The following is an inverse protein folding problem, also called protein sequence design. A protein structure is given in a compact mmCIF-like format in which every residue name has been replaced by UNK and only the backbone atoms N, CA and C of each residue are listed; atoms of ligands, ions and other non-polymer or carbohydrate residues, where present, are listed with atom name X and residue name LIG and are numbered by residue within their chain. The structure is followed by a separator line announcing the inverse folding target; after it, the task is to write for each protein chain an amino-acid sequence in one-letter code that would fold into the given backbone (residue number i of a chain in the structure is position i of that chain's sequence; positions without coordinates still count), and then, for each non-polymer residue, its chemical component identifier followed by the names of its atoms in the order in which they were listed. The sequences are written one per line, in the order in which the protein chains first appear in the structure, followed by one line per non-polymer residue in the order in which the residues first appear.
data_IF_960059969394
#
_entry.id   IF_960059969394
#
_cell.length_a   1.000
_cell.length_b   1.000
_cell.length_c   1.000
_cell.angle_alpha   90.00
_cell.angle_beta   90.00
_cell.angle_gamma   90.00
#
_symmetry.space_group_name_H-M   'P 1'
#
loop_
_entity.id
_entity.type
_entity.pdbx_description
1 polymer ?
#
# COMPACT_ATOMS: atom_id res chain seq x y z
N UNK A 1 26.07 25.54 1.09
CA UNK A 1 25.77 26.30 3.13
C UNK A 1 24.18 26.47 2.45
N UNK A 2 24.22 27.38 1.85
CA UNK A 2 22.47 27.77 1.22
C UNK A 2 21.51 27.25 0.67
N UNK A 3 22.12 26.05 -0.35
CA UNK A 3 20.88 24.52 -0.32
C UNK A 3 20.57 23.69 1.13
N UNK A 4 21.67 23.75 1.75
CA UNK A 4 21.54 22.92 3.35
C UNK A 4 20.96 23.65 4.23
N UNK A 5 20.62 25.32 4.09
CA UNK A 5 19.35 25.73 5.11
C UNK A 5 18.16 25.85 3.92
N UNK A 6 18.17 25.77 2.75
CA UNK A 6 16.55 25.27 2.34
C UNK A 6 16.04 23.65 2.45
N UNK A 7 16.93 22.92 2.13
CA UNK A 7 16.43 21.80 3.05
C UNK A 7 15.57 21.73 4.34
N UNK A 8 17.06 21.91 5.36
CA UNK A 8 16.51 22.01 6.59
C UNK A 8 15.11 22.63 6.92
N UNK A 9 15.24 23.32 6.39
CA UNK A 9 13.51 24.33 6.32
C UNK A 9 11.42 23.67 5.76
N UNK A 10 12.29 22.96 5.08
CA UNK A 10 11.08 22.51 4.30
C UNK A 10 10.99 20.76 5.05
N UNK A 11 12.05 20.44 5.90
CA UNK A 11 12.19 19.02 6.69
C UNK A 11 11.65 19.67 7.90
N UNK A 12 11.51 20.67 8.63
CA UNK A 12 11.55 21.25 9.49
C UNK A 12 9.76 21.62 9.55
N UNK A 13 9.39 21.97 8.54
CA UNK A 13 8.17 22.71 8.04
C UNK A 13 6.99 21.39 8.29
N UNK A 14 7.65 20.29 7.29
CA UNK A 14 7.10 19.17 7.14
C UNK A 14 6.99 18.31 8.23
N UNK A 15 7.82 18.02 9.39
CA UNK A 15 7.73 17.67 10.73
C UNK A 15 6.66 18.69 11.49
N UNK A 16 6.75 19.82 11.52
CA UNK A 16 5.75 20.67 12.45
C UNK A 16 4.19 20.52 11.44
N UNK A 17 4.22 20.26 10.44
CA UNK A 17 3.34 20.09 10.11
C UNK A 17 2.27 18.57 10.76
N UNK A 18 3.18 17.36 10.72
CA UNK A 18 2.64 16.10 11.04
C UNK A 18 2.92 16.54 12.75
N UNK A 19 3.78 16.91 13.72
CA UNK A 19 3.61 17.19 14.98
C UNK A 19 2.49 18.11 15.46
N UNK A 20 2.15 18.91 14.62
CA UNK A 20 0.71 19.28 15.10
C UNK A 20 -0.63 19.00 15.21
N UNK A 21 -0.53 18.00 14.37
CA UNK A 21 -1.80 16.56 14.65
C UNK A 21 -1.94 15.99 15.53
N UNK A 22 -0.92 15.51 16.77
CA UNK A 22 -0.81 14.81 17.88
C UNK A 22 -1.48 15.25 18.87
N UNK A 23 -1.97 17.25 18.96
CA UNK A 23 -1.85 17.46 19.90
C UNK A 23 -2.76 18.38 19.88
N UNK A 24 -3.78 18.76 18.78
CA UNK A 24 -4.77 19.79 19.11
C UNK A 24 -6.05 19.81 20.06
N UNK A 25 -5.64 20.81 20.86
CA UNK A 25 -7.46 21.56 21.20
C UNK A 25 -8.68 21.17 20.03
N UNK A 26 -9.81 21.85 20.17
CA UNK A 26 -10.42 21.87 19.04
C UNK A 26 -9.68 22.89 18.77
N UNK A 27 -9.40 22.57 17.02
CA UNK A 27 -8.94 24.31 16.47
C UNK A 27 -10.23 24.91 15.82
N UNK A 28 -9.59 26.18 16.06
CA UNK A 28 -10.71 26.81 15.22
C UNK A 28 -10.74 26.76 13.84
N UNK A 29 -12.19 26.33 13.42
CA UNK A 29 -12.44 26.46 11.79
C UNK A 29 -11.61 27.31 10.85
N UNK A 30 -10.44 26.29 10.19
CA UNK A 30 -9.87 27.26 9.26
C UNK A 30 -10.70 27.24 7.99
N UNK A 31 -10.95 28.82 7.82
CA UNK A 31 -11.44 29.45 6.61
C UNK A 31 -10.70 29.59 5.67
N UNK A 32 -10.74 29.08 4.52
CA UNK A 32 -10.26 29.14 3.14
C UNK A 32 -10.82 30.23 2.43
N UNK A 33 -9.80 31.40 2.28
CA UNK A 33 -9.70 32.90 1.68
C UNK A 33 -9.31 32.79 0.76
N UNK A 34 -8.50 31.76 0.07
CA UNK A 34 -8.07 31.78 -1.40
C UNK A 34 -8.59 31.84 -2.81
N UNK A 35 -7.49 31.66 -3.42
CA UNK A 35 -8.66 31.55 -4.89
C UNK A 35 -9.49 30.14 -5.04
N UNK A 36 -10.09 30.14 -6.36
CA UNK A 36 -10.86 29.33 -6.77
C UNK A 36 -9.63 28.23 -7.17
N UNK A 37 -9.76 26.80 -7.48
CA UNK A 37 -8.74 25.85 -8.18
C UNK A 37 -9.43 24.58 -8.55
N UNK A 38 -9.31 24.27 -9.65
CA UNK A 38 -9.99 23.22 -10.13
C UNK A 38 -8.89 21.78 -10.19
N UNK A 39 -8.74 20.75 -9.47
CA UNK A 39 -7.72 20.24 -9.25
C UNK A 39 -7.72 18.89 -9.52
N UNK A 40 -7.01 18.50 -11.00
CA UNK A 40 -7.20 17.06 -11.45
C UNK A 40 -6.28 16.10 -10.92
N UNK A 41 -7.36 15.15 -10.56
CA UNK A 41 -6.56 13.79 -9.70
C UNK A 41 -6.99 12.49 -10.24
N UNK A 42 -6.02 12.19 -11.16
CA UNK A 42 -5.71 10.25 -12.17
C UNK A 42 -5.79 9.23 -10.49
N UNK A 43 -6.89 8.51 -11.05
CA UNK A 43 -6.57 7.27 -9.98
C UNK A 43 -5.97 6.09 -10.85
N UNK A 44 -6.20 5.04 -10.21
CA UNK A 44 -5.66 3.65 -10.97
C UNK A 44 -6.76 3.07 -11.00
N UNK A 45 -7.52 3.33 -9.75
CA UNK A 45 -8.72 2.18 -9.71
C UNK A 45 -10.17 3.15 -10.39
N UNK A 46 -11.49 2.28 -9.88
CA UNK A 46 -13.06 3.02 -10.54
C UNK A 46 -13.15 3.56 -9.60
N UNK A 47 -14.21 4.43 -9.52
CA UNK A 47 -14.82 5.29 -8.89
C UNK A 47 -14.88 4.47 -7.49
N UNK A 48 -15.31 3.61 -7.49
CA UNK A 48 -16.17 2.18 -6.14
C UNK A 48 -14.74 2.36 -5.06
N UNK A 49 -13.64 1.97 -5.90
CA UNK A 49 -12.43 1.77 -4.79
C UNK A 49 -11.41 2.64 -4.67
N UNK A 50 -12.10 3.89 -5.15
CA UNK A 50 -11.29 4.68 -4.68
C UNK A 50 -11.85 6.06 -3.68
N UNK A 51 -13.17 5.40 -3.50
CA UNK A 51 -14.00 5.87 -2.64
C UNK A 51 -13.34 6.84 -1.59
N UNK A 52 -12.22 5.90 -0.52
CA UNK A 52 -11.77 6.90 0.45
C UNK A 52 -10.73 8.37 -0.36
N UNK A 53 -10.25 8.35 -1.02
CA UNK A 53 -9.88 9.71 -1.69
C UNK A 53 -10.57 10.23 -1.98
N UNK A 54 -11.78 10.25 -2.76
CA UNK A 54 -12.58 10.82 -2.85
C UNK A 54 -13.87 11.71 -2.17
N UNK A 55 -14.01 10.47 -0.74
CA UNK A 55 -14.10 11.64 0.42
C UNK A 55 -13.92 12.64 0.62
N UNK A 56 -12.33 12.38 0.83
CA UNK A 56 -11.35 13.46 1.18
C UNK A 56 -11.54 14.59 0.17
N UNK A 57 -11.68 14.61 -0.77
CA UNK A 57 -11.77 15.62 -1.87
C UNK A 57 -13.17 16.36 -1.48
N UNK A 58 -14.28 15.31 -1.32
CA UNK A 58 -15.46 16.16 -1.13
C UNK A 58 -15.53 17.06 0.04
N UNK A 59 -14.56 16.66 1.04
CA UNK A 59 -14.49 17.40 2.11
C UNK A 59 -13.90 18.34 2.39
N UNK A 60 -12.70 18.59 1.45
CA UNK A 60 -11.63 19.60 0.89
C UNK A 60 -12.93 20.77 0.32
N UNK A 61 -13.53 20.50 -0.88
CA UNK A 61 -14.67 21.06 -1.30
C UNK A 61 -15.22 22.01 -0.21
N UNK A 62 -16.19 21.42 0.75
CA UNK A 62 -17.22 21.65 1.60
C UNK A 62 -16.36 22.62 2.43
N UNK A 63 -15.27 22.20 2.98
CA UNK A 63 -14.58 23.12 3.51
C UNK A 63 -13.99 24.29 3.18
N UNK A 64 -13.57 24.38 2.25
CA UNK A 64 -13.32 25.36 1.18
C UNK A 64 -14.44 26.45 0.72
N UNK A 65 -15.91 26.19 1.13
CA UNK A 65 -16.59 26.57 0.65
C UNK A 65 -17.21 26.75 -0.79
N UNK A 66 -16.73 25.50 -1.77
CA UNK A 66 -16.24 25.11 -3.15
C UNK A 66 -15.14 25.78 -3.97
N UNK A 67 -14.47 26.51 -3.01
CA UNK A 67 -13.50 27.54 -3.81
C UNK A 67 -12.68 26.06 -4.51
N UNK A 68 -12.15 25.41 -3.63
CA UNK A 68 -11.27 24.21 -4.35
C UNK A 68 -12.29 22.87 -4.80
N UNK A 69 -12.35 22.45 -6.07
CA UNK A 69 -13.10 21.44 -6.37
C UNK A 69 -12.00 20.21 -7.30
N UNK A 70 -12.30 18.98 -7.72
CA UNK A 70 -11.41 18.38 -7.90
C UNK A 70 -12.14 17.53 -9.47
N UNK A 71 -11.64 17.75 -10.67
CA UNK A 71 -11.71 16.80 -11.90
C UNK A 71 -11.37 15.51 -11.54
N UNK A 72 -12.03 14.26 -11.43
CA UNK A 72 -11.12 12.89 -11.22
C UNK A 72 -11.07 12.06 -12.79
N UNK A 73 -10.27 11.50 -12.73
CA UNK A 73 -10.20 10.80 -13.72
C UNK A 73 -10.01 9.39 -13.14
N UNK A 74 -10.96 8.17 -13.30
CA UNK A 74 -10.44 7.00 -12.63
C UNK A 74 -10.39 5.85 -13.47
N UNK A 75 -9.53 4.74 -13.28
CA UNK A 75 -9.31 3.56 -14.31
C UNK A 75 -8.84 4.27 -15.27
N UNK A 76 -7.29 4.65 -14.81
CA UNK A 76 -6.18 5.09 -15.99
C UNK A 76 -6.39 6.15 -16.70
N UNK A 77 -7.53 7.02 -16.82
CA UNK A 77 -8.06 7.69 -17.80
C UNK A 77 -7.18 8.85 -17.75
N UNK A 78 -6.63 9.37 -16.92
CA UNK A 78 -5.63 10.27 -17.36
C UNK A 78 -4.03 10.05 -17.85
N UNK A 79 -3.62 8.90 -16.75
CA UNK A 79 -2.16 8.56 -17.39
C UNK A 79 -2.80 6.79 -16.03
N UNK A 80 -2.21 6.29 -16.67
CA UNK A 80 -2.16 4.59 -16.52
C UNK A 80 -1.41 4.42 -15.09
N UNK A 81 -1.74 3.60 -14.64
CA UNK A 81 -1.57 2.96 -12.97
C UNK A 81 0.45 2.81 -13.31
N UNK A 82 1.10 2.58 -14.02
CA UNK A 82 2.28 2.81 -13.94
C UNK A 82 3.16 4.10 -14.26
N UNK A 83 2.22 4.76 -15.24
CA UNK A 83 2.90 6.17 -14.98
C UNK A 83 2.54 7.32 -14.04
N UNK A 84 1.48 7.02 -13.13
CA UNK A 84 1.07 7.63 -12.26
C UNK A 84 1.84 8.51 -11.50
N UNK A 85 2.47 7.98 -10.94
CA UNK A 85 4.06 8.74 -10.19
C UNK A 85 4.33 9.68 -11.35
N UNK A 86 5.08 9.58 -12.54
CA UNK A 86 5.62 10.50 -13.14
C UNK A 86 4.53 11.44 -13.70
N UNK A 87 3.69 11.07 -14.06
CA UNK A 87 2.17 12.02 -14.06
C UNK A 87 1.94 13.50 -12.83
N UNK A 88 1.68 12.61 -11.55
CA UNK A 88 1.58 13.79 -10.34
C UNK A 88 2.88 14.84 -10.79
N UNK A 89 4.44 14.19 -10.84
CA UNK A 89 5.95 14.35 -10.18
C UNK A 89 5.68 15.68 -11.67
N UNK A 90 5.38 15.28 -12.59
CA UNK A 90 5.73 16.11 -13.63
C UNK A 90 4.84 17.16 -13.82
N UNK A 91 3.06 17.30 -12.94
CA UNK A 91 2.60 18.27 -13.21
C UNK A 91 1.37 18.15 -14.29
N UNK A 92 1.51 17.00 -14.73
CA UNK A 92 0.30 16.48 -15.80
C UNK A 92 -0.98 15.91 -15.41
N UNK A 93 -1.02 15.98 -13.79
CA UNK A 93 -1.74 15.25 -13.03
C UNK A 93 -1.49 16.26 -11.77
N UNK A 94 -2.37 17.03 -11.15
CA UNK A 94 -1.91 18.05 -9.94
C UNK A 94 -2.22 16.59 -8.47
N UNK A 95 -2.75 15.61 -8.77
CA UNK A 95 -2.93 14.37 -7.67
C UNK A 95 -2.84 13.47 -8.13
N UNK A 96 -2.38 12.35 -7.93
CA UNK A 96 -2.37 10.92 -8.07
C UNK A 96 -2.42 9.70 -7.22
N UNK A 97 -3.26 8.63 -7.38
CA UNK A 97 -3.36 7.70 -6.54
C UNK A 97 -1.96 6.68 -7.49
N UNK A 98 -1.05 6.97 -5.91
CA UNK A 98 -0.04 5.96 -6.73
C UNK A 98 0.10 4.79 -6.03
N UNK A 99 0.95 3.69 -6.81
CA UNK A 99 1.05 2.22 -6.16
C UNK A 99 2.31 2.03 -6.40
N UNK A 100 3.33 2.11 -5.36
CA UNK A 100 4.37 1.94 -5.36
C UNK A 100 5.55 1.30 -5.24
N UNK A 101 4.45 -0.03 -5.70
CA UNK A 101 5.00 -1.65 -6.75
C UNK A 101 5.03 -1.36 -7.59
N UNK A 102 4.79 0.07 -7.87
CA UNK A 102 4.94 0.03 -9.74
C UNK A 102 6.22 0.29 -10.05
N UNK A 103 6.84 0.99 -9.16
CA UNK A 103 8.43 1.87 -9.18
C UNK A 103 9.08 1.79 -8.18
N UNK A 104 9.68 0.59 -7.78
CA UNK A 104 10.44 0.11 -6.49
C UNK A 104 11.54 0.40 -6.58
N UNK A 105 12.50 0.81 -7.93
CA UNK A 105 13.62 1.89 -7.52
C UNK A 105 13.66 2.49 -7.31
N UNK A 106 12.57 3.35 -7.31
CA UNK A 106 12.30 5.26 -6.67
C UNK A 106 12.30 4.90 -5.24
N UNK A 107 11.90 3.96 -5.03
CA UNK A 107 11.51 4.17 -3.63
C UNK A 107 12.02 2.93 -2.90
N UNK A 108 13.58 2.53 -2.60
CA UNK A 108 14.19 1.74 -2.03
C UNK A 108 14.03 1.87 -0.18
N UNK A 109 13.09 2.34 0.47
CA UNK A 109 13.06 2.47 1.91
C UNK A 109 11.71 2.38 2.08
N UNK A 110 10.78 3.27 1.14
CA UNK A 110 9.06 3.37 1.33
C UNK A 110 8.78 2.51 0.57
N UNK A 111 9.19 1.51 -0.48
CA UNK A 111 8.80 0.75 -0.64
C UNK A 111 9.60 -1.20 -0.56
N UNK A 112 10.39 -0.83 -1.07
CA UNK A 112 11.31 -2.11 -0.26
C UNK A 112 11.84 -2.89 0.46
N UNK A 113 12.31 -1.64 1.97
CA UNK A 113 12.08 -1.79 3.24
C UNK A 113 10.61 -2.28 3.75
N UNK A 114 10.07 -1.82 3.57
CA UNK A 114 8.02 -2.43 4.21
C UNK A 114 7.95 -3.14 2.83
N UNK A 115 8.30 -3.56 2.14
CA UNK A 115 8.14 -5.20 1.33
C UNK A 115 9.14 -6.28 1.64
N UNK A 116 9.56 -5.94 2.83
CA UNK A 116 9.73 -7.07 3.74
C UNK A 116 9.47 -8.34 3.51
N UNK A 117 9.60 -9.44 3.65
CA UNK A 117 8.43 -10.46 3.72
C UNK A 117 8.06 -10.27 5.35
N UNK A 118 7.37 -10.90 5.55
CA UNK A 118 6.30 -10.97 6.25
C UNK A 118 7.18 -10.56 7.73
N UNK A 119 6.86 -9.01 7.44
CA UNK A 119 7.24 -7.82 8.62
C UNK A 119 6.30 -7.71 9.77
N UNK A 120 5.27 -8.59 9.74
CA UNK A 120 4.24 -8.61 10.93
C UNK A 120 2.79 -7.92 11.49
N UNK A 121 2.36 -7.30 9.64
CA UNK A 121 1.26 -6.97 9.68
C UNK A 121 0.43 -8.18 9.79
N UNK A 122 -1.00 -8.02 10.77
CA UNK A 122 -1.56 -8.76 10.83
C UNK A 122 -3.28 -7.80 10.05
N UNK A 123 -3.11 -7.11 9.83
CA UNK A 123 -4.31 -6.50 8.88
C UNK A 123 -4.52 -5.29 8.18
N UNK A 124 -4.71 -4.85 7.14
CA UNK A 124 -5.00 -3.94 6.05
C UNK A 124 -4.58 -2.47 7.65
N UNK A 125 -5.56 -2.29 8.22
CA UNK A 125 -5.40 -1.07 9.23
C UNK A 125 -4.44 -0.98 10.37
N UNK A 126 -3.66 -2.08 10.44
CA UNK A 126 -2.31 -1.97 11.01
C UNK A 126 -1.50 -1.33 10.02
N UNK A 127 -0.93 -2.21 8.95
CA UNK A 127 -0.44 -1.61 8.07
C UNK A 127 -0.39 -0.29 7.09
N UNK A 128 -1.67 0.04 7.17
CA UNK A 128 -1.76 1.05 6.76
C UNK A 128 -1.41 2.41 7.94
N UNK A 129 -1.75 2.18 9.17
CA UNK A 129 -1.77 2.94 10.32
C UNK A 129 -0.02 2.93 10.70
N UNK A 130 0.54 2.00 10.48
CA UNK A 130 2.12 1.64 10.70
C UNK A 130 2.78 2.77 9.49
N UNK A 131 2.17 2.96 8.76
CA UNK A 131 3.23 3.50 7.49
C UNK A 131 2.74 4.98 7.21
N UNK A 132 1.26 4.92 7.16
CA UNK A 132 1.50 6.64 7.92
C UNK A 132 1.50 7.34 8.78
N UNK A 133 2.14 6.87 9.49
CA UNK A 133 3.12 7.19 10.80
C UNK A 133 4.69 7.13 10.80
N UNK A 134 4.75 6.02 10.16
CA UNK A 134 6.20 6.30 9.97
C UNK A 134 6.82 6.53 8.96
N UNK A 135 6.28 6.53 7.74
CA UNK A 135 6.84 7.08 6.46
C UNK A 135 6.82 8.59 6.44
N UNK A 136 6.10 9.24 7.28
CA UNK A 136 6.26 10.90 6.92
C UNK A 136 7.33 11.37 7.91
N UNK A 137 7.47 10.73 9.29
CA UNK A 137 8.48 10.72 10.06
C UNK A 137 9.65 10.21 9.66
N UNK A 138 10.15 9.43 8.47
CA UNK A 138 11.40 8.86 8.33
C UNK A 138 11.71 10.06 7.08
N UNK A 139 13.15 10.48 7.39
CA UNK A 139 13.94 11.25 6.45
C UNK A 139 14.48 10.64 5.47
N UNK A 140 14.60 9.05 5.50
CA UNK A 140 14.97 8.45 4.23
C UNK A 140 13.68 8.35 3.09
N UNK A 141 12.81 7.96 4.06
CA UNK A 141 11.19 7.37 3.13
C UNK A 141 11.28 8.86 2.27
N UNK A 142 10.94 10.04 3.10
CA UNK A 142 10.26 11.37 2.53
C UNK A 142 11.41 11.73 1.91
N UNK A 143 12.48 11.84 1.63
CA UNK A 143 13.72 12.41 0.77
C UNK A 143 12.84 11.58 -0.63
N UNK A 144 13.04 10.24 -0.65
CA UNK A 144 12.37 9.70 -2.04
C UNK A 144 11.11 10.58 -2.35
N UNK A 145 10.11 10.49 -1.99
CA UNK A 145 9.19 11.57 -2.24
C UNK A 145 9.32 13.03 -2.91
N UNK A 146 10.21 13.49 -2.02
CA UNK A 146 11.09 14.94 -2.53
C UNK A 146 11.74 14.63 -4.06
N UNK A 147 12.24 13.55 -4.12
CA UNK A 147 13.14 13.49 -5.14
C UNK A 147 12.14 13.11 -6.43
N UNK A 148 11.31 12.33 -6.36
CA UNK A 148 9.76 12.44 -7.23
C UNK A 148 8.86 13.62 -7.51
N UNK A 149 9.33 15.09 -6.71
CA UNK A 149 8.62 15.66 -6.65
C UNK A 149 6.99 15.49 -6.45
N UNK A 150 6.89 14.48 -5.42
CA UNK A 150 5.63 14.39 -5.01
C UNK A 150 5.72 14.66 -2.99
N UNK A 151 4.43 15.48 -2.93
CA UNK A 151 3.95 15.08 -1.12
C UNK A 151 3.15 14.08 -1.05
N UNK A 152 3.15 13.36 -0.19
CA UNK A 152 2.36 12.36 0.33
C UNK A 152 1.38 12.68 1.08
N UNK A 153 0.08 12.76 0.82
CA UNK A 153 -1.03 13.27 1.72
C UNK A 153 -1.37 12.20 2.56
N UNK A 154 -2.11 10.62 2.29
CA UNK A 154 -2.04 9.99 2.34
C UNK A 154 -1.64 8.43 1.96
N UNK A 155 -1.85 7.51 3.50
CA UNK A 155 -0.59 6.36 2.81
C UNK A 155 -2.15 5.13 3.00
N UNK A 156 -2.35 3.98 2.08
CA UNK A 156 -2.78 2.98 2.16
C UNK A 156 -2.16 1.65 2.05
N UNK A 157 -2.11 0.81 2.46
CA UNK A 157 -1.18 -0.99 1.84
C UNK A 157 -2.16 -1.35 1.24
N UNK A 158 -1.35 -2.14 0.53
CA UNK A 158 -2.26 -2.96 -0.37
C UNK A 158 -1.25 -4.65 0.89
N UNK A 159 -2.32 -5.12 1.29
CA UNK A 159 -2.42 -6.55 2.31
C UNK A 159 -2.74 -7.53 1.53
N UNK A 160 -2.56 -8.75 2.83
CA UNK A 160 -3.56 -9.91 2.60
C UNK A 160 -2.69 -11.21 1.17
N UNK A 161 -2.36 -11.95 2.12
CA UNK A 161 -1.94 -13.16 1.28
C UNK A 161 -2.85 -14.44 1.17
N UNK A 162 -2.78 -15.01 0.52
CA UNK A 162 -4.00 -16.43 0.65
C UNK A 162 -3.25 -16.99 -0.40
N UNK A 163 -3.38 -18.49 -0.50
CA UNK A 163 -2.30 -19.57 -1.23
C UNK A 163 -4.12 -20.31 -1.84
N UNK A 164 -4.05 -20.11 -2.74
CA UNK A 164 -5.54 -20.76 -3.35
C UNK A 164 -5.31 -22.12 -4.35
N UNK A 165 -5.89 -22.95 -3.92
CA UNK A 165 -5.26 -24.28 -5.13
C UNK A 165 -6.87 -24.51 -5.51
N UNK A 166 -6.80 -24.85 -6.65
CA UNK A 166 -7.80 -25.43 -7.28
C UNK A 166 -7.97 -27.23 -6.70
N UNK A 167 -7.11 -27.95 -6.33
CA UNK A 167 -7.42 -28.72 -6.40
C UNK A 167 -7.48 -29.25 -4.93
N UNK A 168 -8.26 -30.03 -4.20
CA UNK A 168 -8.45 -29.89 -2.88
C UNK A 168 -7.27 -30.76 -2.25
N UNK A 169 -6.39 -29.50 -2.21
CA UNK A 169 -5.13 -29.74 -1.32
C UNK A 169 -4.99 -28.93 -0.39
N UNK A 170 -4.90 -29.23 1.07
CA UNK A 170 -3.99 -27.92 2.03
C UNK A 170 -2.97 -27.67 2.28
N UNK A 171 -2.77 -26.53 1.85
CA UNK A 171 -1.02 -26.10 2.17
C UNK A 171 -1.03 -25.25 3.85
N UNK A 172 -0.38 -25.71 4.63
CA UNK A 172 -0.30 -25.22 5.81
C UNK A 172 1.09 -24.71 6.04
N UNK A 173 1.69 -25.38 4.99
CA UNK A 173 3.66 -24.63 5.34
C UNK A 173 4.05 -24.72 4.11
N UNK A 174 5.26 -24.46 3.96
CA UNK A 174 6.25 -23.85 2.57
C UNK A 174 6.59 -24.95 1.76
N UNK A 175 6.25 -26.34 2.45
CA UNK A 175 7.27 -27.97 2.11
C UNK A 175 5.95 -27.97 1.25
N UNK A 176 4.21 -27.78 1.92
CA UNK A 176 3.08 -28.16 0.45
C UNK A 176 3.49 -27.94 -1.03
N UNK A 177 4.04 -26.71 -0.85
CA UNK A 177 4.33 -26.07 -2.10
C UNK A 177 5.06 -26.91 -3.15
N UNK A 178 5.40 -28.15 -2.72
CA UNK A 178 6.88 -28.59 -3.67
C UNK A 178 6.13 -29.26 -4.70
N UNK A 179 6.52 -28.91 -5.97
CA UNK A 179 5.94 -29.83 -6.87
C UNK A 179 4.75 -29.20 -7.89
N UNK A 180 4.15 -27.85 -6.93
CA UNK A 180 3.03 -27.13 -7.41
C UNK A 180 3.33 -25.77 -8.54
N UNK A 181 2.51 -25.72 -9.29
CA UNK A 181 3.07 -24.89 -10.03
C UNK A 181 2.16 -23.53 -10.06
N UNK A 182 2.54 -22.71 -9.02
CA UNK A 182 1.64 -21.42 -8.89
C UNK A 182 1.91 -20.04 -9.42
N UNK A 183 0.86 -19.31 -9.74
CA UNK A 183 0.77 -18.19 -10.04
C UNK A 183 1.22 -17.06 -8.80
N UNK A 184 2.13 -16.05 -9.05
CA UNK A 184 2.73 -15.22 -8.33
C UNK A 184 3.10 -13.88 -8.24
N UNK A 185 3.02 -13.44 -8.08
CA UNK A 185 3.00 -11.52 -7.91
C UNK A 185 4.13 -10.73 -7.76
N UNK A 186 5.10 -11.31 -7.27
CA UNK A 186 6.38 -10.94 -7.41
C UNK A 186 7.68 -11.97 -7.37
N UNK A 187 8.71 -10.93 -7.71
CA UNK A 187 9.80 -11.62 -7.87
C UNK A 187 10.02 -12.61 -6.79
N UNK A 188 10.09 -11.85 -5.26
CA UNK A 188 10.69 -12.41 -4.23
C UNK A 188 9.58 -13.54 -4.11
N UNK A 189 8.35 -13.47 -4.43
CA UNK A 189 7.29 -14.89 -3.93
C UNK A 189 7.94 -16.08 -4.85
N UNK A 190 7.99 -15.49 -6.16
CA UNK A 190 8.67 -16.48 -7.24
C UNK A 190 10.16 -17.32 -6.20
N UNK A 191 10.94 -16.47 -5.48
CA UNK A 191 12.04 -17.22 -5.06
C UNK A 191 11.93 -18.01 -4.31
N UNK A 192 10.95 -17.53 -3.63
CA UNK A 192 9.96 -18.25 -2.03
C UNK A 192 9.80 -19.59 -2.50
N UNK A 193 8.58 -19.27 -3.54
CA UNK A 193 7.93 -20.83 -3.90
C UNK A 193 9.12 -21.68 -4.42
N UNK A 194 10.39 -21.33 -5.44
CA UNK A 194 11.64 -22.31 -5.87
C UNK A 194 12.15 -22.70 -4.53
N UNK A 195 12.34 -22.02 -3.93
CA UNK A 195 13.26 -22.51 -2.68
C UNK A 195 12.42 -23.84 -2.04
N UNK A 196 11.07 -23.60 -1.69
CA UNK A 196 9.73 -24.52 -1.28
C UNK A 196 9.70 -25.55 -2.23
N UNK A 197 10.57 -25.52 -3.41
CA UNK A 197 10.12 -26.17 -4.65
C UNK A 197 9.47 -26.89 -5.56
N UNK A 198 8.63 -26.08 -5.32
CA UNK A 198 7.56 -25.15 -6.49
C UNK A 198 7.98 -24.76 -7.77
N UNK A 199 7.16 -24.45 -8.58
CA UNK A 199 7.15 -24.15 -9.89
C UNK A 199 6.37 -22.49 -10.18
N UNK A 200 7.37 -21.30 -10.08
CA UNK A 200 6.74 -19.98 -10.14
C UNK A 200 5.85 -19.63 -11.87
N UNK A 201 5.16 -18.99 -12.20
CA UNK A 201 4.36 -18.77 -12.85
C UNK A 201 4.51 -17.44 -13.12
N UNK A 202 4.64 -16.43 -13.57
CA UNK A 202 4.69 -15.34 -13.45
C UNK A 202 3.87 -14.76 -14.49
N UNK A 203 2.62 -14.38 -14.62
CA UNK A 203 1.52 -13.77 -15.05
C UNK A 203 1.16 -12.51 -14.59
N UNK A 204 0.03 -12.05 -15.89
CA UNK A 204 -0.56 -10.74 -14.95
C UNK A 204 -2.12 -11.82 -14.13
N UNK A 205 -2.57 -10.62 -13.48
CA UNK A 205 -3.68 -11.63 -12.77
C UNK A 205 -4.61 -11.62 -13.67
N UNK A 206 -4.85 -11.02 -15.07
CA UNK A 206 -6.12 -11.36 -15.69
C UNK A 206 -5.85 -12.56 -16.38
N UNK A 207 -5.49 -13.21 -16.27
CA UNK A 207 -4.98 -14.43 -16.96
C UNK A 207 -5.26 -15.82 -16.24
N UNK A 208 -5.46 -15.55 -14.75
CA UNK A 208 -5.78 -16.21 -13.47
C UNK A 208 -6.58 -17.14 -13.50
N UNK A 209 -8.17 -17.35 -14.20
CA UNK A 209 -9.05 -17.82 -14.15
C UNK A 209 -8.41 -18.96 -15.58
N UNK A 210 -7.85 -18.59 -16.72
CA UNK A 210 -7.67 -19.08 -17.68
C UNK A 210 -6.93 -19.98 -17.33
N UNK A 211 -5.70 -19.70 -16.64
CA UNK A 211 -4.26 -20.55 -16.55
C UNK A 211 -4.79 -21.60 -15.37
N UNK A 212 -5.33 -21.11 -14.68
CA UNK A 212 -6.48 -22.60 -13.45
C UNK A 212 -7.12 -23.14 -14.06
N UNK A 213 -7.75 -22.65 -15.17
CA UNK A 213 -8.90 -23.91 -15.83
C UNK A 213 -8.38 -24.65 -16.58
N UNK A 214 -7.21 -24.45 -17.89
CA UNK A 214 -6.15 -25.04 -18.47
C UNK A 214 -5.36 -25.98 -17.59
N UNK A 215 -5.04 -25.63 -16.24
CA UNK A 215 -4.12 -26.64 -15.85
C UNK A 215 -2.47 -26.12 -16.16
N UNK A 216 -2.60 -24.91 -16.67
CA UNK A 216 -1.42 -24.67 -16.70
C UNK A 216 -0.38 -24.16 -15.07
N UNK A 217 -1.53 -23.81 -14.26
CA UNK A 217 -1.41 -23.68 -12.62
C UNK A 217 -2.23 -24.25 -11.85
N UNK A 218 -1.84 -24.86 -10.57
CA UNK A 218 -2.35 -25.56 -9.81
C UNK A 218 -3.23 -24.78 -8.70
N UNK A 219 -2.99 -23.40 -8.93
CA UNK A 219 -3.36 -22.38 -7.58
C UNK A 219 -2.76 -20.70 -8.12
N UNK A 220 -2.62 -20.12 -6.88
CA UNK A 220 -1.76 -18.88 -6.94
C UNK A 220 -1.40 -18.03 -5.53
N UNK A 221 -0.14 -17.40 -5.33
CA UNK A 221 -0.09 -16.82 -4.25
C UNK A 221 -0.35 -15.49 -4.58
N UNK A 222 -1.47 -14.92 -4.05
CA UNK A 222 -1.85 -13.32 -4.19
C UNK A 222 -3.00 -13.08 -2.90
N UNK A 223 -3.31 -11.69 -2.74
CA UNK A 223 -4.63 -11.18 -2.19
C UNK A 223 -5.79 -12.12 -2.60
N UNK A 224 -6.51 -12.20 -1.37
CA UNK A 224 -7.89 -13.20 -1.13
C UNK A 224 -8.82 -12.19 -2.62
N UNK A 225 -8.87 -10.93 -2.43
CA UNK A 225 -9.56 -9.85 -3.51
C UNK A 225 -9.22 -10.11 -4.77
N UNK A 226 -7.55 -10.37 -5.12
CA UNK A 226 -7.11 -10.57 -6.44
C UNK A 226 -8.05 -11.86 -7.05
N UNK A 227 -7.88 -12.75 -6.35
CA UNK A 227 -7.88 -14.34 -6.55
C UNK A 227 -9.42 -14.75 -6.75
N UNK A 228 -10.65 -13.19 -6.05
CA UNK A 228 -12.17 -13.59 -6.75
C UNK A 228 -12.45 -12.89 -7.63
N UNK A 229 -11.36 -11.42 -7.85
CA UNK A 229 -12.13 -10.49 -8.86
C UNK A 229 -11.46 -11.03 -10.31
N UNK A 230 -10.63 -11.77 -10.34
CA UNK A 230 -10.04 -12.60 -11.59
C UNK A 230 -10.63 -13.89 -11.71
N UNK A 231 -11.54 -14.47 -11.11
CA UNK A 231 -12.39 -15.69 -10.87
C UNK A 231 -11.43 -17.28 -10.78
N UNK A 232 -10.75 -16.40 -9.89
CA UNK A 232 -9.72 -18.11 -9.47
C UNK A 232 -10.73 -18.74 -8.38
N UNK A 233 -11.54 -17.95 -7.44
CA UNK A 233 -12.16 -18.65 -6.45
C UNK A 233 -13.09 -19.56 -7.36
N UNK A 234 -13.93 -19.38 -8.25
CA UNK A 234 -14.84 -20.18 -9.26
C UNK A 234 -14.02 -21.43 -9.38
N UNK A 235 -13.02 -22.04 -9.42
CA UNK A 235 -12.11 -23.09 -9.98
C UNK A 235 -11.38 -23.42 -8.77
N UNK A 236 -11.40 -22.84 -7.46
CA UNK A 236 -10.51 -23.32 -6.03
C UNK A 236 -11.79 -24.52 -5.02
N UNK A 237 -10.89 -25.08 -4.94
CA UNK A 237 -11.15 -26.20 -3.91
C UNK A 237 -10.82 -25.71 -2.31
N UNK A 238 -9.74 -25.00 -2.19
CA UNK A 238 -9.38 -24.65 -1.14
C UNK A 238 -7.95 -23.22 -0.80
N UNK A 239 -8.29 -22.87 0.16
CA UNK A 239 -7.60 -21.65 0.56
C UNK A 239 -6.69 -21.86 2.07
N UNK A 240 -5.79 -21.19 2.08
CA UNK A 240 -5.01 -20.93 2.91
C UNK A 240 -4.52 -19.52 3.33
N UNK A 241 -5.41 -18.95 4.14
CA UNK A 241 -5.10 -17.42 4.54
C UNK A 241 -4.22 -17.07 5.37
N UNK A 242 -2.92 -16.35 5.17
CA UNK A 242 -1.90 -16.18 5.99
C UNK A 242 -2.14 -14.84 6.79
N UNK A 243 -2.16 -15.30 7.70
CA UNK A 243 -2.01 -14.17 9.13
C UNK A 243 -1.08 -12.59 8.49
N UNK A 244 -0.13 -13.18 8.36
CA UNK A 244 0.59 -12.21 7.46
C UNK A 244 0.98 -12.10 6.06
N UNK A 245 0.87 -10.56 5.57
CA UNK A 245 1.27 -10.63 3.99
C UNK A 245 2.81 -11.09 3.88
N UNK A 246 2.52 -11.56 2.48
CA UNK A 246 4.08 -11.83 2.35
C UNK A 246 4.72 -10.79 2.03
N UNK A 247 4.46 -9.80 0.99
CA UNK A 247 4.67 -8.63 0.98
C UNK A 247 3.70 -7.33 1.12
N UNK A 248 4.14 -6.52 1.23
CA UNK A 248 3.17 -5.36 1.60
C UNK A 248 3.16 -4.54 0.77
N UNK A 249 2.58 -4.04 0.23
CA UNK A 249 2.96 -2.33 -0.70
C UNK A 249 2.47 -1.31 -0.46
N UNK A 250 2.76 -0.37 -0.67
CA UNK A 250 2.63 1.04 -0.28
C UNK A 250 2.01 1.71 -1.15
N UNK A 251 0.71 2.27 -1.26
CA UNK A 251 -0.50 3.01 -1.62
C UNK A 251 -0.26 4.39 -1.65
N UNK A 252 -0.19 5.56 -2.29
CA UNK A 252 0.08 6.58 -1.63
C UNK A 252 -1.17 7.78 -2.55
N UNK A 253 -1.92 8.59 -1.75
CA UNK A 253 -2.81 9.50 -2.13
C UNK A 253 -1.40 10.91 -2.66
N UNK A 254 -0.44 10.80 -3.86
CA UNK A 254 0.42 12.23 -3.49
C UNK A 254 0.07 13.23 -4.32
N UNK A 255 0.16 14.76 -4.09
CA UNK A 255 0.41 15.40 -4.36
C UNK A 255 1.53 16.12 -5.15
N UNK A 256 1.56 17.15 -6.59
CA UNK A 256 2.82 17.59 -7.16
C UNK A 256 3.19 18.19 -5.89
N UNK A 257 4.05 18.62 -5.73
CA UNK A 257 5.19 18.88 -4.42
C UNK A 257 5.54 20.53 -4.82
N UNK A 258 5.56 20.75 -6.22
CA UNK A 258 5.64 22.51 -6.70
C UNK A 258 3.96 22.72 -6.43
N UNK A 259 3.19 22.23 -6.78
CA UNK A 259 1.78 22.43 -6.49
C UNK A 259 1.77 23.11 -4.97
N UNK A 260 1.85 21.70 -4.27
CA UNK A 260 1.49 22.05 -2.89
C UNK A 260 2.26 22.98 -1.87
N UNK A 261 3.65 23.17 -2.29
CA UNK A 261 4.58 24.69 -1.80
C UNK A 261 3.79 25.79 -2.22
N UNK A 262 3.14 26.11 -3.16
CA UNK A 262 2.49 26.96 -3.50
C UNK A 262 1.37 27.22 -2.97
N UNK A 263 0.14 26.27 -2.42
CA UNK A 263 -0.50 26.51 -1.36
C UNK A 263 -0.20 27.10 -0.06
N UNK A 264 -1.33 28.28 0.23
CA UNK A 264 -1.20 28.59 1.77
C UNK A 264 -1.19 27.92 2.85
N UNK A 265 -0.45 27.93 3.86
CA UNK A 265 -0.62 27.21 5.07
C UNK A 265 -2.30 26.55 5.80
N UNK A 266 -3.33 27.62 5.21
CA UNK A 266 -4.28 27.32 5.65
C UNK A 266 -4.81 26.11 4.80
N UNK A 267 -4.51 26.30 3.11
CA UNK A 267 -5.12 25.19 2.59
C UNK A 267 -4.34 24.00 2.58
N UNK A 268 -2.90 24.41 3.05
CA UNK A 268 -2.32 22.87 3.48
C UNK A 268 -2.96 22.17 5.00
N UNK A 269 -3.36 22.96 5.82
CA UNK A 269 -3.84 22.27 6.99
C UNK A 269 -5.14 21.30 6.49
N UNK A 270 -5.80 22.28 5.57
CA UNK A 270 -6.90 21.77 5.63
C UNK A 270 -7.41 20.20 4.58
N UNK A 271 -6.18 20.06 3.38
CA UNK A 271 -5.44 18.89 3.01
C UNK A 271 -5.28 17.51 3.91
N UNK A 272 -4.57 17.82 4.60
CA UNK A 272 -3.74 16.89 5.94
C UNK A 272 -4.74 16.14 6.61
N UNK A 273 -5.44 17.52 7.45
CA UNK A 273 -6.90 17.28 7.79
C UNK A 273 -7.84 16.66 7.44
N UNK A 274 -8.35 16.71 6.27
CA UNK A 274 -9.36 15.80 5.40
C UNK A 274 -8.95 14.52 5.10
N UNK A 275 -7.89 14.33 4.60
CA UNK A 275 -7.32 13.12 4.06
C UNK A 275 -6.70 12.37 5.68
N UNK A 276 -6.16 12.70 6.61
CA UNK A 276 -6.02 12.18 7.99
C UNK A 276 -7.22 12.02 8.86
N UNK A 277 -8.23 12.44 8.49
CA UNK A 277 -9.47 12.64 9.53
C UNK A 277 -10.06 11.22 10.16
N UNK A 278 -10.15 11.02 11.38
CA UNK A 278 -10.85 9.66 12.15
C UNK A 278 -11.72 9.22 11.39
N UNK A 279 -12.59 10.47 10.59
CA UNK A 279 -13.91 9.58 9.88
C UNK A 279 -13.32 9.40 8.52
N UNK A 280 -12.02 9.73 7.69
CA UNK A 280 -11.71 8.97 6.61
C UNK A 280 -10.66 7.92 7.17
N UNK A 281 -10.14 7.78 7.76
CA UNK A 281 -9.77 6.38 8.42
C UNK A 281 -10.74 5.35 8.75
N UNK A 282 -11.67 5.60 9.26
CA UNK A 282 -13.02 5.09 9.75
C UNK A 282 -12.80 4.40 8.08
N UNK A 283 -13.77 5.46 7.66
CA UNK A 283 -13.88 5.03 5.99
C UNK A 283 -13.09 3.98 5.13
N UNK A 284 -11.99 4.25 5.20
CA UNK A 284 -10.98 3.18 4.38
C UNK A 284 -10.79 2.05 5.46
N UNK A 285 -11.09 1.65 6.71
CA UNK A 285 -10.80 0.45 7.16
C UNK A 285 -11.82 -0.29 7.10
N UNK A 286 -12.88 0.36 7.16
CA UNK A 286 -14.61 -0.50 7.47
C UNK A 286 -14.30 -0.55 5.76
N UNK A 287 -14.19 -0.11 4.72
CA UNK A 287 -13.99 -0.52 3.34
C UNK A 287 -13.69 -1.97 3.22
N UNK A 288 -11.54 -2.22 3.54
CA UNK A 288 -11.27 -3.24 3.47
C UNK A 288 -11.79 -4.12 4.20
N UNK A 289 -12.32 -4.16 5.33
CA UNK A 289 -12.85 -5.14 6.49
C UNK A 289 -13.84 -5.59 5.68
N UNK A 290 -14.67 -5.24 5.17
CA UNK A 290 -15.68 -5.54 4.61
C UNK A 290 -15.69 -6.31 3.25
N UNK A 291 -14.86 -5.96 2.53
CA UNK A 291 -13.90 -6.66 1.11
C UNK A 291 -13.81 -7.85 1.54
N UNK A 292 -12.63 -8.08 2.66
CA UNK A 292 -12.20 -9.01 3.35
C UNK A 292 -13.10 -10.25 3.30
N UNK A 293 -14.12 -10.09 4.23
CA UNK A 293 -15.30 -10.48 4.58
C UNK A 293 -15.77 -11.15 3.06
N UNK A 294 -16.28 -10.17 2.31
CA UNK A 294 -17.28 -10.24 1.22
C UNK A 294 -16.91 -11.40 0.66
N UNK A 295 -15.01 -11.40 0.25
CA UNK A 295 -14.21 -12.34 -0.39
C UNK A 295 -14.43 -13.76 0.11
N UNK A 296 -14.33 -13.66 1.61
CA UNK A 296 -14.88 -14.97 2.50
C UNK A 296 -16.21 -15.80 2.39
N UNK A 297 -16.67 -14.82 2.49
CA UNK A 297 -18.27 -14.73 2.19
C UNK A 297 -18.67 -15.85 0.88
N UNK A 298 -17.59 -15.41 -0.54
CA UNK A 298 -17.62 -16.43 -1.83
C UNK A 298 -16.92 -17.49 -1.45
N UNK A 299 -16.20 -17.16 -1.17
CA UNK A 299 -15.47 -18.78 -0.28
C UNK A 299 -16.58 -19.64 0.05
N UNK A 300 -17.13 -19.45 1.08
CA UNK A 300 -18.74 -20.25 1.65
C UNK A 300 -19.45 -20.53 0.58
N UNK A 301 -19.49 -19.40 -0.06
CA UNK A 301 -20.88 -19.79 -1.36
C UNK A 301 -20.47 -20.47 -2.35
N UNK A 302 -18.92 -20.46 -3.26
CA UNK A 302 -18.41 -21.72 -3.84
C UNK A 302 -18.19 -22.95 -2.88
N UNK A 303 -18.31 -23.27 -1.79
CA UNK A 303 -18.08 -24.05 -1.04
C UNK A 303 -16.61 -24.58 -0.64
N UNK A 304 -15.87 -23.61 -0.79
CA UNK A 304 -14.41 -23.57 -0.82
C UNK A 304 -14.25 -24.14 0.94
N UNK A 305 -13.00 -25.06 0.57
CA UNK A 305 -12.27 -25.12 2.58
C UNK A 305 -11.32 -23.78 2.62
N UNK A 306 -11.93 -23.36 3.18
CA UNK A 306 -10.64 -21.95 3.65
C UNK A 306 -9.91 -22.21 5.49
N UNK A 307 -8.61 -22.54 5.23
CA UNK A 307 -8.08 -22.19 6.81
C UNK A 307 -7.09 -21.08 6.99
N UNK A 308 -6.97 -20.90 8.78
CA UNK A 308 -6.12 -20.04 8.48
C UNK A 308 -4.87 -20.41 9.40
N UNK A 309 -3.58 -19.34 8.50
CA UNK A 309 -2.26 -19.67 9.13
C UNK A 309 -1.86 -19.20 9.66
N UNK A 310 -1.84 -18.66 11.33
CA UNK A 310 -1.48 -17.93 12.33
C UNK A 310 -0.55 -18.60 13.23
N UNK A 311 -0.22 -17.20 14.02
CA UNK A 311 0.87 -17.57 15.45
C UNK A 311 1.93 -17.97 14.80
N UNK A 312 1.41 -19.43 15.82
CA UNK A 312 2.94 -20.24 15.62
C UNK A 312 2.89 -21.26 14.24
N UNK A 313 2.21 -21.17 13.71
CA UNK A 313 2.02 -22.04 12.68
C UNK A 313 2.15 -21.20 11.17
N UNK A 314 2.49 -20.00 10.96
CA UNK A 314 3.35 -18.86 10.55
C UNK A 314 5.03 -18.59 10.47
N UNK A 315 5.17 -19.76 11.29
CA UNK A 315 6.96 -20.02 11.75
C UNK A 315 7.68 -20.64 10.80
N UNK A 316 6.94 -21.59 10.06
CA UNK A 316 8.11 -22.07 9.05
C UNK A 316 8.15 -21.02 7.71
N UNK A 317 6.70 -20.26 7.60
CA UNK A 317 6.59 -19.41 6.12
C UNK A 317 7.65 -18.12 6.42
N UNK A 318 7.54 -17.69 7.64
CA UNK A 318 8.76 -16.45 8.11
C UNK A 318 10.24 -16.68 7.98
N UNK A 319 10.41 -18.02 8.86
CA UNK A 319 11.89 -18.36 8.70
C UNK A 319 12.31 -18.94 6.97
N UNK A 320 11.43 -19.36 6.61
CA UNK A 320 11.70 -19.39 4.63
C UNK A 320 12.06 -18.25 3.86
N UNK A 321 11.33 -17.64 4.48
CA UNK A 321 10.93 -15.77 3.38
C UNK A 321 12.07 -15.21 4.15
N UNK A 322 12.61 -15.15 5.31
CA UNK A 322 13.57 -14.67 5.85
C UNK A 322 14.68 -13.82 5.44
N UNK A 323 15.60 -15.13 4.69
CA UNK A 323 16.70 -15.58 3.74
C UNK A 323 16.80 -14.47 2.76
N UNK A 324 15.47 -14.27 2.00
CA UNK A 324 15.27 -13.76 1.08
C UNK A 324 15.01 -11.91 1.19
N UNK A 325 14.36 -11.67 2.02
CA UNK A 325 14.33 -10.60 2.55
C UNK A 325 15.69 -9.70 3.22
N UNK A 326 16.53 -10.25 3.88
CA UNK A 326 17.99 -10.35 4.53
C UNK A 326 19.12 -9.68 3.12
N UNK A 327 18.82 -10.81 2.04
CA UNK A 327 19.58 -10.65 0.58
C UNK A 327 19.16 -9.73 0.12
N UNK A 328 17.56 -9.02 -0.04
CA UNK A 328 17.26 -8.08 -0.58
C UNK A 328 17.77 -7.08 0.33
N UNK A 329 18.02 -6.57 1.53
CA UNK A 329 18.06 -5.67 1.92
C UNK A 329 19.83 -5.75 2.18
N UNK A 330 20.99 -6.69 1.76
CA UNK A 330 21.89 -6.13 1.64
C UNK A 330 21.99 -6.08 -0.28
N UNK A 331 21.40 -6.23 -0.89
CA UNK A 331 21.30 -5.36 -2.70
C UNK A 331 20.90 -4.49 -2.69
N UNK A 332 19.90 -3.80 -1.66
CA UNK A 332 19.75 -2.69 -1.79
C UNK A 332 21.20 -1.68 -0.77
N UNK A 333 21.63 -2.27 0.19
CA UNK A 333 22.93 -2.03 0.78
C UNK A 333 24.22 -1.60 0.05
N UNK A 334 24.39 -2.25 -0.74
CA UNK A 334 25.27 -2.54 -1.77
C UNK A 334 25.30 -1.64 -3.14
N UNK A 335 23.94 -1.36 -3.25
CA UNK A 335 23.70 -0.58 -4.67
C UNK A 335 23.58 1.36 -3.77
N UNK A 336 23.90 1.14 -2.67
CA UNK A 336 23.87 2.56 -2.35
C UNK A 336 23.47 3.36 -1.25
N UNK A 337 21.75 2.18 -1.37
CA UNK A 337 20.85 2.76 0.17
C UNK A 337 21.39 1.88 1.35
N UNK A 338 22.63 3.25 1.96
CA UNK A 338 23.28 2.66 3.14
C UNK A 338 22.42 2.76 4.44
N UNK A 339 21.50 3.35 4.70
CA UNK A 339 20.11 2.95 6.05
C UNK A 339 18.97 2.49 5.95
N UNK A 340 18.98 1.23 4.87
CA UNK A 340 18.25 0.04 4.48
C UNK A 340 17.66 -0.26 5.88
N UNK A 341 19.43 -1.15 6.71
CA UNK A 341 18.65 -2.20 7.79
C UNK A 341 18.22 -0.80 9.21
N UNK A 342 18.78 0.17 8.83
CA UNK A 342 18.49 1.31 10.44
C UNK A 342 17.01 1.86 9.85
N UNK A 343 16.50 1.86 8.77
CA UNK A 343 15.35 1.46 8.45
C UNK A 343 14.13 0.31 8.92
N UNK A 344 14.56 -0.44 8.40
CA UNK A 344 13.99 -1.64 8.50
C UNK A 344 14.11 -2.05 10.31
N UNK A 345 14.95 -1.47 11.03
CA UNK A 345 14.96 -1.63 12.41
C UNK A 345 13.66 -0.65 12.77
N UNK A 346 13.85 0.29 12.78
CA UNK A 346 13.04 1.25 12.91
C UNK A 346 11.49 0.94 12.64
N UNK A 347 11.20 0.16 11.76
CA UNK A 347 9.95 0.00 10.70
C UNK A 347 9.54 -1.11 11.83
N UNK A 348 10.15 -2.22 12.49
CA UNK A 348 10.04 -3.37 12.92
C UNK A 348 9.68 -2.93 14.43
N UNK A 349 10.95 -1.99 15.07
CA UNK A 349 10.08 -1.23 16.24
C UNK A 349 8.75 -0.61 16.10
N UNK A 350 8.10 0.18 15.45
CA UNK A 350 7.00 0.48 14.99
C UNK A 350 6.10 -0.34 14.92
N UNK A 351 5.94 -1.40 13.93
CA UNK A 351 5.29 -2.92 14.21
C UNK A 351 5.29 -3.12 15.27
N UNK A 352 6.21 -3.99 16.46
CA UNK A 352 6.00 -4.18 17.74
C UNK A 352 5.44 -3.34 19.09
N UNK A 353 5.55 -2.25 18.71
CA UNK A 353 5.14 -1.14 19.53
C UNK A 353 3.62 -0.51 19.13
N UNK A 354 3.14 -1.35 18.21
CA UNK A 354 1.79 -0.86 17.19
C UNK A 354 0.69 -1.29 18.81
N UNK A 355 0.15 -0.69 18.96
CA UNK A 355 -1.07 -1.13 20.28
C UNK A 355 -2.55 -0.89 19.83
N UNK A 356 -2.87 -0.71 18.26
CA UNK A 356 -3.97 -1.02 17.90
C UNK A 356 -5.08 0.10 18.08
N UNK A 357 -4.17 1.10 18.91
CA UNK A 357 -5.10 2.30 19.28
C UNK A 357 -5.24 2.95 17.94
N UNK A 358 -6.22 3.73 17.15
CA UNK A 358 -6.23 4.84 16.06
C UNK A 358 -5.80 6.20 16.99
N UNK A 359 -4.69 6.63 16.16
CA UNK A 359 -4.13 7.85 17.07
C UNK A 359 -4.12 9.40 15.88
#
# INVERSE_FOLDING_TARGET
MKKFAKLLGVLLACVLCFAMIAQAEPAEEVVYDGPEMLLSFSFSSSEELSIVYTNACKMITERTGGKVQFDNYFSGSLAAPADALDACGTGLADMADITLTNTPDRFPYSQQVTGYPFLGFTSFCMAADVMRNFIPNNEYCMAEFEAANIFPLFFTGVWGTAVVMKDDVEIVSPEDLAGKKMMVSSPTEAMFLTNAGGTPIPQPPTEMFQNMQSGLIDGSIYGLYICDIFGALELAHHVSMLENSFTTGCRVAGINLDLWNSFTPELQQIFLECFNSAEEWELACNYWIKSDQDHLDNCEKWGIHVIDIKGDDMKPWIEAAKPLGDAKMQELYDAGNTHVFEVLDALNEAIDNYDGEWK
#
